data_IF_384831999546
#
_entry.id   IF_384831999546
#
_cell.length_a   1.000
_cell.length_b   1.000
_cell.length_c   1.000
_cell.angle_alpha   90.00
_cell.angle_beta   90.00
_cell.angle_gamma   90.00
#
_symmetry.space_group_name_H-M   'P 1'
#
loop_
_entity.id
_entity.type
_entity.pdbx_description
1 polymer ?
#
# COMPACT_ATOMS: atom_id res chain seq x y z
N UNK A 1 35.47 4.73 -13.74
CA UNK A 1 34.59 4.84 -12.37
C UNK A 1 34.27 3.15 -12.06
N UNK A 2 34.99 2.71 -11.19
CA UNK A 2 34.64 1.22 -11.10
C UNK A 2 32.94 1.01 -10.77
N UNK A 3 32.75 -0.16 -11.57
CA UNK A 3 31.63 -0.92 -11.00
C UNK A 3 31.02 -0.93 -9.12
N UNK A 4 32.64 -1.47 -8.67
CA UNK A 4 32.27 -1.81 -7.08
C UNK A 4 32.40 -0.64 -5.81
N UNK A 5 32.45 0.83 -6.62
CA UNK A 5 32.34 2.19 -6.15
C UNK A 5 31.16 2.89 -6.37
N UNK A 6 30.16 2.17 -7.09
CA UNK A 6 29.02 2.40 -7.48
C UNK A 6 28.36 1.29 -6.31
N UNK A 7 28.32 0.03 -6.15
CA UNK A 7 28.01 -0.82 -4.94
C UNK A 7 28.16 -0.59 -3.35
N UNK A 8 28.96 0.50 -2.96
CA UNK A 8 29.44 0.52 -1.92
C UNK A 8 29.02 1.87 -1.76
N UNK A 9 27.81 2.66 -2.27
CA UNK A 9 26.97 3.58 -1.80
C UNK A 9 25.69 3.83 -0.55
N UNK A 10 25.99 3.96 0.62
CA UNK A 10 24.86 3.35 1.12
C UNK A 10 23.21 4.10 0.60
N UNK A 11 23.19 5.19 -0.18
CA UNK A 11 22.30 5.13 -0.73
C UNK A 11 21.56 4.40 -2.08
N UNK A 12 22.46 3.91 -2.86
CA UNK A 12 22.32 2.98 -3.56
C UNK A 12 21.58 1.42 -2.96
N UNK A 13 22.09 0.98 -1.78
CA UNK A 13 21.82 -0.46 -1.46
C UNK A 13 20.63 -0.11 -0.85
N UNK A 14 19.91 1.28 -0.10
CA UNK A 14 18.90 1.76 -0.09
C UNK A 14 17.56 1.75 -1.21
N UNK A 15 17.92 2.48 -2.14
CA UNK A 15 17.41 2.24 -3.45
C UNK A 15 17.08 0.81 -4.11
N UNK A 16 18.10 0.33 -4.06
CA UNK A 16 18.15 -1.23 -4.41
C UNK A 16 17.28 -1.80 -3.58
N UNK A 17 17.12 -1.89 -2.29
CA UNK A 17 16.15 -2.59 -1.36
C UNK A 17 14.41 -2.31 -1.74
N UNK A 18 14.33 -0.95 -2.29
CA UNK A 18 13.24 -0.17 -2.50
C UNK A 18 12.77 -0.73 -3.65
N UNK A 19 13.71 -1.17 -4.62
CA UNK A 19 13.32 -1.23 -6.39
C UNK A 19 13.27 -2.83 -6.17
N UNK A 20 14.25 -3.59 -5.29
CA UNK A 20 13.57 -5.01 -5.47
C UNK A 20 12.75 -5.56 -4.43
N UNK A 21 11.96 -4.80 -3.29
CA UNK A 21 10.65 -4.91 -2.67
C UNK A 21 9.62 -5.10 -3.81
N UNK A 22 9.68 -3.75 -4.57
CA UNK A 22 8.59 -3.50 -5.89
C UNK A 22 9.05 -4.91 -6.89
N UNK A 23 9.88 -4.97 -7.03
CA UNK A 23 9.97 -5.92 -8.34
C UNK A 23 9.57 -7.37 -7.70
N UNK A 24 9.95 -7.78 -6.62
CA UNK A 24 9.29 -8.74 -5.54
C UNK A 24 7.57 -9.02 -5.79
N UNK A 25 7.32 -8.16 -5.34
CA UNK A 25 5.95 -7.70 -4.34
C UNK A 25 5.10 -7.98 -5.83
N UNK A 26 5.63 -7.13 -7.01
CA UNK A 26 4.75 -6.81 -8.03
C UNK A 26 4.78 -8.71 -8.81
N UNK A 27 6.16 -9.16 -9.13
CA UNK A 27 6.13 -10.21 -9.64
C UNK A 27 4.85 -11.68 -8.82
N UNK A 28 5.25 -11.46 -7.13
CA UNK A 28 4.00 -12.29 -6.70
C UNK A 28 2.53 -12.07 -7.34
N UNK A 29 2.27 -10.69 -7.09
CA UNK A 29 0.79 -10.02 -7.38
C UNK A 29 0.43 -10.51 -8.76
N UNK A 30 1.22 -10.95 -9.51
CA UNK A 30 1.42 -10.73 -10.92
C UNK A 30 0.85 -12.38 -11.32
N UNK A 31 2.30 -13.26 -10.40
CA UNK A 31 1.12 -14.48 -10.86
C UNK A 31 0.02 -15.07 -9.64
N UNK A 32 -0.22 -14.49 -8.65
CA UNK A 32 -1.47 -14.46 -7.83
C UNK A 32 -2.54 -14.04 -8.57
N UNK A 33 -2.37 -12.81 -9.66
CA UNK A 33 -3.84 -12.62 -10.63
C UNK A 33 -4.00 -13.16 -11.45
N UNK A 34 -2.67 -13.71 -12.36
CA UNK A 34 -2.94 -15.05 -13.33
C UNK A 34 -3.31 -16.15 -12.96
N UNK A 35 -2.76 -17.03 -12.14
CA UNK A 35 -3.75 -18.08 -10.77
C UNK A 35 -5.43 -17.70 -11.02
N UNK A 36 -5.25 -16.67 -10.40
CA UNK A 36 -7.36 -16.23 -9.99
C UNK A 36 -7.89 -16.23 -11.43
N UNK A 37 -7.35 -15.67 -12.43
CA UNK A 37 -8.13 -15.14 -13.87
C UNK A 37 -8.34 -16.45 -14.22
N UNK A 38 -7.22 -17.95 -14.15
CA UNK A 38 -8.00 -19.03 -14.86
C UNK A 38 -8.84 -19.89 -13.94
N UNK A 39 -8.71 -19.64 -12.57
CA UNK A 39 -10.06 -20.56 -12.16
C UNK A 39 -10.91 -19.60 -11.41
N UNK A 40 -11.14 -18.13 -11.95
CA UNK A 40 -12.57 -17.44 -11.77
C UNK A 40 -13.41 -17.26 -13.36
N UNK A 41 -14.19 -17.24 -13.56
CA UNK A 41 -14.92 -17.15 -14.95
C UNK A 41 -14.79 -15.43 -15.15
N UNK A 42 -15.19 -15.64 -16.10
CA UNK A 42 -15.13 -13.78 -17.14
C UNK A 42 -15.67 -12.89 -16.52
N UNK A 43 -16.96 -13.54 -16.14
CA UNK A 43 -17.75 -12.28 -15.22
C UNK A 43 -17.75 -12.21 -13.73
N UNK A 44 -17.48 -12.92 -13.17
CA UNK A 44 -16.59 -12.95 -11.72
C UNK A 44 -15.28 -12.24 -11.53
N UNK A 45 -14.67 -12.59 -12.59
CA UNK A 45 -13.03 -11.67 -12.49
C UNK A 45 -13.69 -10.37 -12.55
N UNK A 46 -14.32 -10.05 -13.94
CA UNK A 46 -14.96 -8.18 -14.02
C UNK A 46 -15.27 -7.96 -13.23
N UNK A 47 -16.33 -8.67 -12.27
CA UNK A 47 -17.02 -8.19 -10.94
C UNK A 47 -16.27 -7.90 -9.53
N UNK A 48 -15.17 -9.08 -9.38
CA UNK A 48 -14.16 -8.47 -8.57
C UNK A 48 -13.33 -7.53 -8.80
N UNK A 49 -12.57 -7.09 -10.66
CA UNK A 49 -11.96 -6.24 -10.77
C UNK A 49 -12.33 -4.91 -10.14
N UNK A 50 -13.94 -4.81 -10.67
CA UNK A 50 -14.90 -3.62 -10.33
C UNK A 50 -14.69 -3.19 -9.29
N UNK A 51 -14.69 -4.13 -8.10
CA UNK A 51 -14.79 -3.88 -6.44
C UNK A 51 -13.26 -3.46 -6.18
N UNK A 52 -12.44 -4.26 -6.85
CA UNK A 52 -11.15 -3.55 -6.47
C UNK A 52 -10.58 -2.57 -6.76
N UNK A 53 -11.21 -1.91 -8.12
CA UNK A 53 -11.01 -0.69 -8.37
C UNK A 53 -11.93 0.80 -7.62
N UNK A 54 -12.88 0.14 -7.03
CA UNK A 54 -13.87 1.38 -5.76
C UNK A 54 -12.85 0.96 -4.60
N UNK A 55 -12.41 -0.01 -4.59
CA UNK A 55 -11.63 -0.16 -3.15
C UNK A 55 -10.53 0.87 -3.44
N UNK A 56 -10.07 0.76 -4.41
CA UNK A 56 -8.49 1.54 -4.85
C UNK A 56 -8.38 2.77 -4.83
N UNK A 57 -9.67 3.66 -5.34
CA UNK A 57 -9.94 4.96 -5.72
C UNK A 57 -10.84 5.66 -4.36
N UNK A 58 -11.37 4.84 -3.28
CA UNK A 58 -12.05 5.01 -2.16
C UNK A 58 -10.88 4.91 -1.25
N UNK A 59 -9.74 4.23 -1.14
CA UNK A 59 -8.79 4.49 -0.63
C UNK A 59 -8.35 5.90 -0.87
N UNK A 60 -7.60 6.23 -1.98
CA UNK A 60 -7.24 7.47 -2.41
C UNK A 60 -7.54 8.80 -2.01
N UNK A 61 -8.99 8.59 -1.57
CA UNK A 61 -9.66 9.86 -1.15
C UNK A 61 -9.91 10.16 0.08
N UNK A 62 -9.72 8.95 0.67
CA UNK A 62 -9.78 8.57 2.10
C UNK A 62 -8.42 8.66 2.80
N UNK A 63 -7.45 8.94 1.79
CA UNK A 63 -6.10 8.98 2.28
C UNK A 63 -5.78 10.58 2.49
N UNK A 64 -6.90 11.87 2.18
CA UNK A 64 -6.89 13.10 1.69
C UNK A 64 -5.22 13.48 1.51
N UNK A 65 -4.13 12.10 0.49
CA UNK A 65 -2.77 12.80 0.20
C UNK A 65 -2.07 12.51 1.94
N UNK A 66 -2.64 11.68 2.26
CA UNK A 66 -1.82 11.39 4.00
C UNK A 66 -0.41 11.10 3.79
N UNK A 67 -0.60 10.72 2.92
CA UNK A 67 0.66 9.21 2.77
C UNK A 67 1.95 10.18 2.52
N UNK A 68 2.13 10.84 1.10
CA UNK A 68 2.89 11.27 0.92
C UNK A 68 3.29 12.91 1.90
N UNK A 69 2.61 13.04 2.72
CA UNK A 69 2.32 14.17 4.38
C UNK A 69 3.14 13.34 5.12
N UNK A 70 3.13 12.47 5.19
CA UNK A 70 3.89 11.24 6.18
C UNK A 70 5.11 11.09 5.94
N UNK A 71 5.71 11.02 4.80
CA UNK A 71 6.75 10.45 3.91
C UNK A 71 7.52 11.39 4.28
N UNK A 72 7.19 12.97 4.11
CA UNK A 72 7.88 14.10 3.70
C UNK A 72 8.60 14.37 5.49
N UNK A 73 6.73 14.13 6.38
CA UNK A 73 7.55 15.43 7.68
C UNK A 73 8.49 14.12 8.86
N UNK A 74 7.69 12.97 8.24
CA UNK A 74 8.76 12.03 9.06
C UNK A 74 9.92 11.69 8.64
N UNK A 75 10.59 12.08 7.76
CA UNK A 75 11.49 12.26 6.91
C UNK A 75 12.73 13.67 7.92
N UNK A 76 11.47 14.41 7.80
CA UNK A 76 12.08 15.53 8.74
C UNK A 76 12.01 15.74 10.23
N UNK A 77 11.34 14.40 10.84
CA UNK A 77 11.52 14.19 12.12
C UNK A 77 10.04 14.36 12.89
N UNK A 78 9.23 15.38 12.34
CA UNK A 78 8.59 15.95 12.67
C UNK A 78 7.19 14.58 13.25
N UNK A 79 7.12 14.68 14.30
CA UNK A 79 5.92 13.92 14.88
C UNK A 79 4.46 14.27 14.53
N UNK A 80 4.28 14.08 13.35
CA UNK A 80 2.67 14.14 12.85
C UNK A 80 2.19 12.87 12.43
N UNK A 81 2.87 11.63 12.63
CA UNK A 81 2.16 10.36 12.80
C UNK A 81 0.79 9.78 13.33
N UNK A 82 0.78 10.02 14.71
CA UNK A 82 -0.58 10.03 15.29
C UNK A 82 -1.29 10.82 14.64
N UNK A 83 -1.39 12.04 14.86
CA UNK A 83 -2.65 13.16 13.60
C UNK A 83 -3.10 12.57 12.82
N UNK A 84 -2.24 11.99 11.90
CA UNK A 84 -2.71 11.84 10.28
C UNK A 84 -3.03 10.17 10.38
N UNK A 85 -2.67 9.25 11.02
CA UNK A 85 -3.38 7.94 11.56
C UNK A 85 -4.78 7.96 12.27
N UNK A 86 -4.78 8.96 12.96
CA UNK A 86 -6.19 9.41 13.52
C UNK A 86 -7.22 10.15 11.98
N UNK A 87 -6.94 11.06 11.64
CA UNK A 87 -7.41 11.36 10.35
C UNK A 87 -7.59 10.23 9.45
N UNK A 88 -6.75 9.56 9.28
CA UNK A 88 -6.91 9.03 7.80
C UNK A 88 -7.49 7.45 8.52
N UNK A 89 -7.63 7.24 9.76
CA UNK A 89 -9.00 6.08 10.32
C UNK A 89 -10.18 6.43 10.12
N UNK A 90 -10.68 8.03 10.36
CA UNK A 90 -11.76 8.63 11.17
C UNK A 90 -12.27 8.95 9.35
N UNK A 91 -11.64 9.16 8.29
CA UNK A 91 -11.89 9.22 7.09
C UNK A 91 -12.15 8.12 6.08
N UNK A 92 -11.50 6.93 6.51
CA UNK A 92 -11.29 6.15 5.41
C UNK A 92 -12.63 4.66 6.32
N UNK A 93 -13.11 5.42 7.98
CA UNK A 93 -14.43 4.35 8.48
C UNK A 93 -15.22 5.14 7.48
N UNK A 94 -15.84 6.53 7.67
CA UNK A 94 -16.80 7.12 6.64
C UNK A 94 -16.57 6.46 5.32
N UNK A 95 -15.30 6.46 4.72
CA UNK A 95 -15.88 6.09 3.34
C UNK A 95 -16.30 4.53 3.52
N UNK A 96 -15.83 3.61 4.37
CA UNK A 96 -16.30 2.62 4.62
C UNK A 96 -17.85 2.26 4.84
N UNK A 97 -18.43 3.16 5.72
CA UNK A 97 -19.60 3.19 6.07
C UNK A 97 -20.39 3.45 4.66
N UNK A 98 -20.15 4.22 4.13
CA UNK A 98 -20.68 4.73 2.88
C UNK A 98 -20.49 4.11 1.25
N UNK A 99 -19.56 3.78 1.65
CA UNK A 99 -19.42 2.20 0.73
C UNK A 99 -20.51 0.81 1.53
N UNK A 100 -20.23 0.33 1.97
CA UNK A 100 -21.06 -0.65 3.05
C UNK A 100 -22.50 -0.32 2.80
N UNK A 101 -22.90 1.28 2.51
CA UNK A 101 -24.14 1.71 2.08
C UNK A 101 -24.89 1.11 0.72
N UNK A 102 -23.68 1.54 -0.28
CA UNK A 102 -23.94 1.73 -1.45
C UNK A 102 -23.69 -0.12 -2.17
N UNK A 103 -22.98 -0.76 -2.28
CA UNK A 103 -22.33 -1.93 -2.30
C UNK A 103 -23.24 -3.29 -1.35
N UNK A 104 -23.35 -3.13 0.04
CA UNK A 104 -23.90 -4.41 0.61
C UNK A 104 -22.84 -5.12 0.94
N UNK A 105 -21.79 -4.96 0.77
CA UNK A 105 -20.34 -5.97 0.50
C UNK A 105 -19.40 -5.24 1.66
N UNK A 106 -19.31 -5.65 2.79
CA UNK A 106 -18.50 -5.67 3.81
C UNK A 106 -17.13 -6.11 3.66
N UNK A 107 -16.88 -6.76 2.84
CA UNK A 107 -15.44 -7.07 2.32
C UNK A 107 -14.69 -5.78 1.70
N UNK A 108 -15.55 -5.26 0.58
CA UNK A 108 -15.57 -3.63 -0.59
C UNK A 108 -15.26 -2.80 0.66
N UNK A 109 -16.24 -2.66 2.11
CA UNK A 109 -16.32 -1.69 2.79
C UNK A 109 -14.93 -1.66 3.96
N UNK A 110 -14.43 -3.05 4.11
CA UNK A 110 -13.49 -2.95 5.32
C UNK A 110 -12.20 -3.16 4.63
N UNK A 111 -12.06 -3.00 3.51
CA UNK A 111 -11.15 -3.23 2.82
C UNK A 111 -10.25 -1.74 2.54
N UNK A 112 -11.25 -0.77 2.77
CA UNK A 112 -10.84 0.46 2.22
C UNK A 112 -9.90 1.08 3.56
N UNK A 113 -10.28 -0.05 4.71
CA UNK A 113 -9.85 0.81 6.36
C UNK A 113 -8.19 0.22 5.89
N UNK A 114 -8.63 -0.95 5.99
CA UNK A 114 -6.53 -1.82 5.66
C UNK A 114 -5.91 -1.26 4.77
N UNK A 115 -6.44 -1.04 3.45
CA UNK A 115 -5.81 -0.38 2.83
C UNK A 115 -5.13 0.78 3.15
N UNK A 116 -5.85 2.04 3.99
CA UNK A 116 -5.23 3.46 4.08
C UNK A 116 -4.39 3.22 5.60
N UNK A 117 -4.49 2.33 6.36
CA UNK A 117 -3.93 1.96 7.15
C UNK A 117 -2.08 1.47 7.09
N UNK A 118 -2.80 0.35 5.63
CA UNK A 118 -0.98 -0.51 5.40
C UNK A 118 -0.60 0.38 5.23
N UNK A 119 -1.17 1.70 3.97
CA UNK A 119 -0.29 2.77 3.43
C UNK A 119 0.68 3.56 4.37
N UNK A 120 0.04 4.14 5.15
CA UNK A 120 0.62 5.30 6.02
C UNK A 120 1.45 4.46 6.77
N UNK A 121 1.71 2.99 7.46
CA UNK A 121 3.10 2.19 7.80
C UNK A 121 4.13 2.17 6.78
N UNK A 122 3.44 1.83 5.25
CA UNK A 122 4.70 1.90 4.30
C UNK A 122 5.48 3.08 4.28
N UNK A 123 4.40 4.83 4.17
CA UNK A 123 4.72 5.87 4.17
C UNK A 123 5.85 6.26 4.73
N UNK A 124 5.61 6.19 6.35
CA UNK A 124 6.39 6.19 7.23
C UNK A 124 7.38 5.25 7.38
N UNK A 125 7.42 4.51 7.09
CA UNK A 125 8.37 3.50 7.12
C UNK A 125 9.57 4.05 6.22
N UNK A 126 9.24 4.31 4.64
CA UNK A 126 9.65 5.13 3.84
C UNK A 126 10.47 6.43 4.48
N UNK A 127 9.74 7.04 5.28
CA UNK A 127 9.96 8.61 5.31
C UNK A 127 11.22 8.31 7.09
N UNK A 128 11.24 7.47 7.36
CA UNK A 128 12.08 7.12 8.66
C UNK A 128 13.19 6.29 7.85
N UNK A 129 13.41 6.04 6.73
CA UNK A 129 14.36 5.35 6.11
C UNK A 129 14.75 3.82 6.91
N UNK A 130 13.81 3.26 7.28
CA UNK A 130 13.56 1.88 7.21
C UNK A 130 13.21 1.09 6.47
N UNK A 131 14.21 0.98 5.16
CA UNK A 131 13.71 0.64 4.17
C UNK A 131 13.79 -1.24 4.44
N UNK A 132 14.61 -1.81 5.63
CA UNK A 132 14.78 -2.91 5.65
C UNK A 132 13.39 -3.76 6.39
N UNK A 133 12.46 -3.00 7.07
CA UNK A 133 11.56 -2.94 7.73
C UNK A 133 10.02 -2.83 6.46
N UNK A 134 10.61 -1.64 5.78
CA UNK A 134 9.59 -1.85 4.55
C UNK A 134 9.39 -2.65 3.59
N UNK A 135 10.40 -3.31 3.29
CA UNK A 135 10.22 -4.53 2.49
C UNK A 135 10.43 -5.80 2.92
N UNK A 136 9.96 -6.06 4.14
CA UNK A 136 9.47 -6.97 5.19
C UNK A 136 7.65 -7.00 4.75
N UNK A 137 7.77 -5.70 5.38
CA UNK A 137 6.25 -5.54 5.71
C UNK A 137 5.13 -5.39 3.95
N UNK A 138 5.68 -4.95 3.42
CA UNK A 138 5.24 -4.92 1.98
C UNK A 138 5.38 -6.49 1.10
N UNK A 139 6.43 -7.30 1.23
CA UNK A 139 6.55 -8.64 0.72
C UNK A 139 5.57 -9.36 1.52
N UNK A 140 5.26 -9.34 2.67
CA UNK A 140 4.75 -10.14 3.48
C UNK A 140 3.04 -10.23 2.95
N UNK A 141 2.50 -8.25 2.83
CA UNK A 141 1.28 -8.22 2.70
C UNK A 141 0.97 -8.76 1.17
N UNK A 142 2.29 -8.72 0.46
CA UNK A 142 1.82 -9.35 -0.78
C UNK A 142 1.35 -10.80 -1.06
N UNK A 143 2.16 -11.20 -0.41
CA UNK A 143 2.04 -13.10 0.01
C UNK A 143 0.80 -13.35 0.51
N UNK A 144 0.20 -12.30 1.60
CA UNK A 144 -0.79 -12.93 2.27
C UNK A 144 -2.26 -12.17 1.66
N UNK A 145 -2.05 -11.47 0.54
CA UNK A 145 -3.17 -10.78 -0.40
C UNK A 145 -3.90 -12.28 -1.01
#
# INVERSE_FOLDING_TARGET
>A
MEWKDIKNIRGLRNVATIGSSNIIGTAITSVFWISIAGLLGTESYGELSYFLAIIGISSIIATVGGGYTMQVYAAKGVKIESSLYFLGITTSTVAAITLFLIFENLGVSISVVGIVAFNFILFEALGKKLYKKYFKIFVTQKILF
#
